data_IF_435503469968
#
_entry.id   IF_435503469968
#
_cell.length_a   1.000
_cell.length_b   1.000
_cell.length_c   1.000
_cell.angle_alpha   90.00
_cell.angle_beta   90.00
_cell.angle_gamma   90.00
#
_symmetry.space_group_name_H-M   'P 1'
#
loop_
_entity.id
_entity.type
_entity.pdbx_description
1 polymer ?
#
# COMPACT_ATOMS: atom_id res chain seq x y z
N UNK A 1 19.57 -4.93 22.41
CA UNK A 1 18.73 -4.83 20.94
C UNK A 1 17.43 -5.65 20.89
N UNK A 2 16.35 -5.49 20.70
CA UNK A 2 15.36 -6.62 20.43
C UNK A 2 15.14 -6.65 19.29
N UNK A 3 15.77 -7.22 18.10
CA UNK A 3 16.10 -7.83 17.08
C UNK A 3 15.51 -7.43 16.11
N UNK A 4 14.64 -5.87 16.15
CA UNK A 4 13.86 -4.97 15.10
C UNK A 4 14.41 -5.36 13.71
N UNK A 5 13.74 -6.16 12.76
CA UNK A 5 14.32 -5.83 11.47
C UNK A 5 13.80 -5.49 10.72
N UNK A 6 12.35 -4.97 10.55
CA UNK A 6 11.42 -4.16 9.95
C UNK A 6 10.46 -3.66 10.63
N UNK A 7 9.60 -2.24 9.94
CA UNK A 7 8.57 -2.34 10.83
C UNK A 7 7.26 -1.61 9.32
N UNK A 8 5.95 -2.12 9.60
CA UNK A 8 4.70 -1.50 8.50
C UNK A 8 4.92 -0.39 8.48
N UNK A 9 4.35 0.06 7.03
CA UNK A 9 4.17 1.51 6.56
C UNK A 9 3.06 2.12 7.11
N UNK A 10 2.25 1.11 7.41
CA UNK A 10 1.29 1.66 8.13
C UNK A 10 0.35 3.22 8.67
N UNK A 11 -0.89 3.52 8.69
CA UNK A 11 -0.22 4.82 8.91
C UNK A 11 -0.43 6.02 8.33
N UNK A 12 0.40 5.60 7.04
CA UNK A 12 0.41 6.57 6.08
C UNK A 12 -0.82 7.29 5.03
N UNK A 13 -1.75 6.39 4.74
CA UNK A 13 -3.18 7.05 4.39
C UNK A 13 -2.94 7.94 2.90
N UNK A 14 -2.69 9.10 3.60
CA UNK A 14 -2.14 10.10 2.25
C UNK A 14 -1.14 11.01 2.80
N UNK A 15 -0.09 10.62 1.76
CA UNK A 15 1.20 11.99 2.24
C UNK A 15 0.58 13.46 2.14
N UNK A 16 -0.68 14.11 2.05
CA UNK A 16 -1.13 14.81 1.93
C UNK A 16 -1.51 15.66 2.83
N UNK A 17 -1.41 16.43 3.73
CA UNK A 17 -1.78 16.88 5.37
C UNK A 17 -3.28 17.30 5.02
N UNK A 18 -3.45 18.26 3.46
CA UNK A 18 -5.06 19.21 3.46
C UNK A 18 -6.22 17.80 3.43
N UNK A 19 -5.50 16.47 2.86
CA UNK A 19 -6.74 15.14 2.84
C UNK A 19 -6.26 14.44 4.53
N UNK A 20 -5.21 14.24 4.67
CA UNK A 20 -4.77 13.32 5.44
C UNK A 20 -5.73 13.98 6.63
N UNK A 21 -5.76 15.23 6.88
CA UNK A 21 -6.24 15.88 8.48
C UNK A 21 -8.13 15.58 8.14
N UNK A 22 -8.25 15.52 7.12
CA UNK A 22 -9.78 15.02 6.78
C UNK A 22 -10.37 13.65 7.03
N UNK A 23 -9.54 12.79 6.78
CA UNK A 23 -9.52 10.93 6.24
C UNK A 23 -8.76 10.83 7.33
N UNK A 24 -7.66 11.15 8.10
CA UNK A 24 -7.39 10.83 9.72
C UNK A 24 -7.03 11.41 10.47
N UNK A 25 -8.03 12.47 11.06
CA UNK A 25 -7.50 13.72 11.71
C UNK A 25 -6.89 13.16 13.18
N UNK A 26 -6.92 12.07 13.07
CA UNK A 26 -5.99 11.61 14.75
C UNK A 26 -4.27 11.94 14.51
N UNK A 27 -4.06 11.00 13.10
CA UNK A 27 -2.95 10.82 12.68
C UNK A 27 -1.68 11.55 12.73
N UNK A 28 -0.21 11.52 12.28
CA UNK A 28 0.61 12.15 12.38
C UNK A 28 0.32 13.36 11.36
N UNK A 29 1.01 14.38 11.22
CA UNK A 29 1.32 14.94 9.64
C UNK A 29 2.52 14.22 9.03
N UNK A 30 1.92 14.18 7.46
CA UNK A 30 2.57 13.32 5.99
C UNK A 30 4.42 13.31 6.98
N UNK A 31 5.05 14.88 7.37
CA UNK A 31 6.40 15.14 7.56
C UNK A 31 7.08 14.17 8.63
N UNK A 32 5.92 14.09 9.83
CA UNK A 32 6.52 13.36 10.91
C UNK A 32 6.30 11.89 10.47
N UNK A 33 5.53 11.18 9.64
CA UNK A 33 5.67 9.74 9.08
C UNK A 33 6.54 9.84 8.48
N UNK A 34 7.12 10.80 7.49
CA UNK A 34 8.25 10.45 6.81
C UNK A 34 9.70 10.70 7.55
N UNK A 35 9.69 11.06 8.91
CA UNK A 35 11.01 11.59 9.71
C UNK A 35 10.66 10.37 10.36
N UNK A 36 9.72 9.61 10.97
CA UNK A 36 9.83 8.18 11.10
C UNK A 36 10.10 7.41 10.57
N UNK A 37 9.89 7.09 9.25
CA UNK A 37 10.47 6.16 8.16
C UNK A 37 12.24 6.28 7.99
N UNK A 38 12.43 7.84 7.69
CA UNK A 38 13.61 8.19 7.58
C UNK A 38 14.54 7.44 8.86
N UNK A 39 14.20 7.67 9.80
CA UNK A 39 14.98 7.45 11.18
C UNK A 39 15.18 6.17 11.02
N UNK A 40 13.95 5.66 11.02
CA UNK A 40 14.17 3.54 10.53
C UNK A 40 15.23 3.03 10.04
N UNK A 41 15.08 4.14 9.00
CA UNK A 41 16.06 3.72 7.77
C UNK A 41 17.69 4.00 8.07
N UNK A 42 17.80 5.21 8.75
CA UNK A 42 19.15 5.50 8.98
C UNK A 42 19.64 4.22 9.93
N UNK A 43 18.85 3.74 10.64
CA UNK A 43 19.47 2.69 11.85
C UNK A 43 19.01 1.16 11.10
N UNK A 44 19.40 1.11 10.10
CA UNK A 44 19.13 -0.01 9.60
C UNK A 44 17.83 -1.20 8.95
N UNK A 45 16.67 -0.29 9.65
CA UNK A 45 15.36 -1.19 9.85
C UNK A 45 14.99 -0.85 8.16
N UNK A 46 14.28 -2.01 7.78
CA UNK A 46 13.53 -2.06 6.60
C UNK A 46 11.74 -1.62 7.05
N UNK A 47 11.32 -1.15 6.16
CA UNK A 47 9.98 -0.93 6.16
C UNK A 47 8.99 -1.15 4.80
N UNK A 48 7.97 -0.85 4.86
CA UNK A 48 7.25 -0.95 3.45
C UNK A 48 5.80 0.67 3.50
N UNK A 49 5.70 0.61 2.36
CA UNK A 49 5.06 1.92 2.22
C UNK A 49 3.63 1.68 2.23
N UNK A 50 2.59 2.42 1.84
CA UNK A 50 1.17 2.35 1.54
C UNK A 50 0.61 3.79 1.07
N UNK A 51 -0.32 3.47 0.12
CA UNK A 51 -1.24 4.52 0.26
C UNK A 51 -2.71 4.31 -0.10
N UNK A 52 -3.76 4.81 0.76
CA UNK A 52 -5.02 4.48 0.55
C UNK A 52 -5.62 5.65 0.25
N UNK A 53 -6.52 5.38 -1.48
CA UNK A 53 -6.79 6.19 -2.01
C UNK A 53 -8.25 5.94 -2.63
N UNK A 54 -9.13 6.66 -3.83
CA UNK A 54 -10.12 6.61 -3.89
C UNK A 54 -11.10 6.87 -2.72
N UNK A 55 -10.92 7.79 -2.40
CA UNK A 55 -11.88 8.76 -1.54
C UNK A 55 -12.49 10.36 -1.78
N UNK A 56 -11.44 10.93 -1.23
CA UNK A 56 -11.74 12.35 -1.01
C UNK A 56 -9.86 13.40 -2.18
N UNK A 57 -9.20 12.55 -2.74
CA UNK A 57 -8.30 12.86 -2.96
C UNK A 57 -8.39 13.44 -4.10
N UNK A 58 -7.62 14.44 -4.80
CA UNK A 58 -7.54 14.88 -6.20
C UNK A 58 -6.62 13.83 -6.98
N UNK A 59 -6.54 13.02 -8.20
CA UNK A 59 -4.73 12.62 -8.82
C UNK A 59 -3.81 13.15 -8.78
N UNK A 60 -3.64 14.61 -8.48
CA UNK A 60 -2.57 15.33 -8.48
C UNK A 60 -1.88 15.03 -6.74
N UNK A 61 -2.65 15.06 -6.22
CA UNK A 61 -2.60 14.92 -5.17
C UNK A 61 -1.84 13.01 -4.38
N UNK A 62 -2.61 12.44 -5.01
CA UNK A 62 -2.08 10.87 -5.41
C UNK A 62 -0.64 10.71 -5.93
N UNK A 63 -0.09 11.77 -6.87
CA UNK A 63 1.40 11.82 -7.67
C UNK A 63 2.46 12.65 -6.28
N UNK A 64 1.35 13.51 -6.08
CA UNK A 64 2.05 14.26 -4.31
C UNK A 64 2.57 12.97 -3.73
N UNK A 65 1.68 12.08 -3.20
CA UNK A 65 1.93 10.93 -2.14
C UNK A 65 3.45 10.37 -2.92
N UNK A 66 3.17 9.79 -3.87
CA UNK A 66 4.00 9.09 -4.48
C UNK A 66 5.28 9.46 -4.60
N UNK A 67 5.31 10.88 -5.10
CA UNK A 67 6.88 11.98 -4.55
C UNK A 67 7.17 11.34 -3.78
N UNK A 68 7.02 11.66 -2.38
CA UNK A 68 7.17 12.43 -1.19
C UNK A 68 7.79 10.49 -0.49
N UNK A 69 7.45 9.43 -1.26
CA UNK A 69 7.86 8.06 -1.16
C UNK A 69 8.96 7.82 -1.58
N UNK A 70 9.27 8.19 -3.01
CA UNK A 70 10.21 7.83 -3.78
C UNK A 70 10.90 8.63 -3.82
N UNK A 71 11.06 10.08 -3.32
CA UNK A 71 12.47 11.35 -2.64
C UNK A 71 12.61 10.36 -1.40
N UNK A 72 11.92 9.85 -0.56
CA UNK A 72 12.63 9.24 0.71
C UNK A 72 13.63 7.97 0.61
N UNK A 73 12.75 7.18 -0.68
CA UNK A 73 13.55 6.22 -1.03
C UNK A 73 15.06 6.16 -1.45
N UNK A 74 14.87 7.09 -2.57
CA UNK A 74 16.11 7.65 -3.30
C UNK A 74 17.23 7.92 -2.10
N UNK A 75 16.85 8.68 -0.93
CA UNK A 75 17.89 9.31 -0.26
C UNK A 75 18.18 8.16 0.95
N UNK A 76 17.34 7.19 1.10
CA UNK A 76 17.64 5.63 1.92
C UNK A 76 18.33 4.65 0.73
N UNK A 77 18.22 4.68 -0.44
CA UNK A 77 19.13 4.11 -1.10
C UNK A 77 20.00 4.35 -1.19
N UNK A 78 20.66 6.00 -1.23
CA UNK A 78 22.24 6.62 -1.28
C UNK A 78 22.90 6.44 0.10
N UNK A 79 22.19 5.91 1.27
CA UNK A 79 22.51 5.88 2.58
C UNK A 79 22.93 4.49 2.47
N UNK A 80 22.80 3.67 1.58
CA UNK A 80 22.79 2.07 1.96
C UNK A 80 21.93 1.06 2.89
N UNK A 81 21.46 1.69 3.67
CA UNK A 81 21.08 0.90 5.04
C UNK A 81 19.99 0.56 5.06
N UNK A 82 18.62 0.94 6.06
CA UNK A 82 17.42 0.31 5.81
C UNK A 82 16.65 1.28 4.73
N UNK A 83 15.63 0.78 4.24
CA UNK A 83 14.52 1.77 2.82
C UNK A 83 13.56 0.57 2.78
N UNK A 84 12.56 1.37 1.91
CA UNK A 84 10.89 0.59 1.78
C UNK A 84 11.66 -0.48 0.38
N UNK A 85 11.12 -1.94 1.53
CA UNK A 85 10.72 -2.89 0.42
C UNK A 85 9.88 -3.29 -0.61
N UNK A 86 8.78 -3.11 0.12
CA UNK A 86 7.09 -2.54 -0.58
C UNK A 86 6.65 -1.48 -1.13
N UNK A 87 5.79 -1.29 -1.80
CA UNK A 87 4.65 -0.56 -1.97
C UNK A 87 3.14 -1.06 -2.03
N UNK A 88 2.22 -0.95 -1.00
CA UNK A 88 0.32 -1.32 -1.41
C UNK A 88 0.34 -0.19 -1.58
N UNK A 89 -0.46 0.49 -2.67
CA UNK A 89 -1.76 1.01 -3.12
C UNK A 89 -3.02 0.20 -2.65
N UNK A 90 -4.49 0.74 -1.70
CA UNK A 90 -5.57 0.34 -1.25
C UNK A 90 -6.61 1.10 -1.59
N UNK A 91 -7.55 0.60 -2.23
CA UNK A 91 -9.06 1.46 -2.21
C UNK A 91 -9.36 1.55 -1.25
N UNK A 92 -10.38 2.98 -0.71
CA UNK A 92 -10.94 2.65 1.16
C UNK A 92 -12.04 2.06 0.69
N UNK A 93 -11.90 1.52 1.93
CA UNK A 93 -13.75 1.10 1.84
C UNK A 93 -14.72 1.78 3.15
N UNK A 94 -15.77 2.04 2.69
CA UNK A 94 -15.79 3.29 3.22
C UNK A 94 -16.98 3.00 4.29
N UNK A 95 -17.66 1.57 4.39
CA UNK A 95 -18.40 1.02 5.63
C UNK A 95 -18.80 1.98 6.26
N UNK A 96 -18.89 1.77 7.73
CA UNK A 96 -19.49 2.23 8.32
C UNK A 96 -18.74 4.20 8.74
N UNK A 97 -17.42 4.27 8.30
CA UNK A 97 -16.69 5.58 8.36
C UNK A 97 -17.90 7.13 8.49
N UNK A 98 -17.40 8.08 8.81
CA UNK A 98 -18.27 8.78 8.93
C UNK A 98 -17.37 9.60 7.27
N UNK A 99 -16.59 9.33 6.47
CA UNK A 99 -15.97 10.00 5.01
C UNK A 99 -16.94 9.46 4.10
N UNK A 100 -17.92 8.21 4.26
CA UNK A 100 -18.94 6.98 3.61
C UNK A 100 -20.24 8.43 3.38
N UNK A 101 -20.00 9.65 3.80
CA UNK A 101 -21.28 10.62 3.90
C UNK A 101 -20.61 11.91 3.54
N UNK A 102 -18.91 12.07 2.50
CA UNK A 102 -18.75 13.02 2.24
C UNK A 102 -19.37 13.21 1.11
N UNK A 103 -19.97 14.56 0.34
CA UNK A 103 -20.25 14.87 -0.72
C UNK A 103 -19.30 14.86 -1.61
N UNK A 104 -17.81 14.46 -1.79
CA UNK A 104 -17.06 14.55 -2.61
C UNK A 104 -15.94 13.25 -2.45
N UNK A 105 -17.05 12.21 -1.97
CA UNK A 105 -16.39 11.06 -1.86
C UNK A 105 -16.75 10.13 -3.20
N UNK A 106 -15.24 9.42 -3.87
CA UNK A 106 -15.03 9.17 -4.73
C UNK A 106 -14.31 7.86 -5.00
N UNK A 107 -15.30 6.56 -4.34
CA UNK A 107 -14.59 5.21 -4.86
C UNK A 107 -13.89 4.93 -5.88
N UNK A 108 -13.02 4.41 -5.75
CA UNK A 108 -12.35 3.82 -6.89
C UNK A 108 -12.15 2.11 -7.25
N UNK A 109 -12.98 2.22 -8.05
CA UNK A 109 -13.68 0.65 -8.50
C UNK A 109 -12.06 -0.33 -9.04
N UNK A 110 -12.29 -1.53 -9.43
CA UNK A 110 -11.39 -2.02 -9.96
C UNK A 110 -10.51 -1.93 -11.48
N UNK A 111 -10.88 -1.40 -12.03
CA UNK A 111 -9.95 -0.58 -13.62
C UNK A 111 -9.71 0.57 -12.73
N UNK A 112 -10.18 1.38 -12.29
CA UNK A 112 -9.20 2.57 -11.61
C UNK A 112 -7.77 1.72 -10.16
N UNK A 113 -8.38 0.93 -9.95
CA UNK A 113 -7.22 0.31 -8.83
C UNK A 113 -6.23 -0.09 -10.07
N UNK A 114 -6.53 -0.85 -10.88
CA UNK A 114 -5.46 -1.26 -11.61
C UNK A 114 -4.85 -0.58 -12.49
N UNK A 115 -5.77 0.78 -12.95
CA UNK A 115 -4.84 1.50 -14.15
C UNK A 115 -3.62 2.74 -12.68
N UNK A 116 -3.93 3.24 -11.70
CA UNK A 116 -3.54 3.55 -10.60
C UNK A 116 -2.24 2.58 -10.28
N UNK A 117 -2.22 1.24 -9.99
CA UNK A 117 -1.62 -0.07 -10.21
C UNK A 117 -0.48 0.24 -10.76
N UNK A 118 -0.76 0.25 -11.94
CA UNK A 118 0.32 0.75 -13.56
C UNK A 118 0.92 2.01 -13.06
N UNK A 119 0.35 3.44 -12.56
CA UNK A 119 0.79 4.70 -12.65
C UNK A 119 2.27 4.28 -11.20
N UNK A 120 1.51 3.38 -10.21
CA UNK A 120 2.42 3.44 -8.89
C UNK A 120 3.80 2.30 -9.10
N UNK A 121 4.00 1.63 -10.32
CA UNK A 121 4.91 0.94 -11.11
C UNK A 121 5.61 1.93 -12.00
N UNK A 122 5.31 2.50 -12.89
CA UNK A 122 6.03 3.52 -13.56
C UNK A 122 6.58 4.69 -12.54
N UNK A 123 6.03 5.02 -11.37
CA UNK A 123 6.21 6.38 -10.79
C UNK A 123 7.25 5.85 -9.65
N UNK A 124 7.37 4.94 -8.90
CA UNK A 124 8.04 4.02 -7.50
C UNK A 124 9.06 2.90 -8.46
N UNK A 125 9.88 3.27 -9.39
CA UNK A 125 10.68 2.30 -10.25
C UNK A 125 12.02 2.22 -9.11
N UNK A 126 11.99 3.23 -8.00
CA UNK A 126 13.29 3.20 -7.32
C UNK A 126 12.69 1.76 -5.62
N UNK A 127 11.46 1.64 -5.99
CA UNK A 127 10.97 0.46 -5.10
C UNK A 127 10.37 -0.81 -5.81
N UNK A 128 11.46 -1.91 -5.51
CA UNK A 128 11.30 -3.37 -6.11
C UNK A 128 10.17 -4.36 -5.97
N UNK A 129 9.61 -3.59 -4.90
CA UNK A 129 8.03 -4.62 -5.09
C UNK A 129 6.99 -4.04 -4.89
N UNK A 130 5.69 -4.11 -5.58
CA UNK A 130 4.84 -3.68 -5.66
C UNK A 130 4.16 -4.78 -5.49
N UNK A 131 3.04 -4.44 -4.08
CA UNK A 131 1.72 -5.35 -3.50
C UNK A 131 0.73 -5.46 -3.88
N UNK A 132 0.03 -6.56 -4.28
CA UNK A 132 -1.39 -6.17 -4.63
C UNK A 132 -2.47 -6.31 -3.36
N UNK A 133 -3.46 -5.70 -3.29
CA UNK A 133 -4.61 -5.27 -2.31
C UNK A 133 -5.32 -6.42 -2.52
N UNK A 134 -5.50 -7.56 -2.61
CA UNK A 134 -6.54 -9.07 -2.71
C UNK A 134 -7.44 -8.50 -1.65
N UNK A 135 -7.44 -8.41 -0.61
CA UNK A 135 -7.74 -8.36 0.70
C UNK A 135 -8.84 -6.96 0.60
N UNK A 136 -9.18 -6.27 -0.04
CA UNK A 136 -9.60 -5.34 -0.69
C UNK A 136 -10.62 -5.93 -1.96
N UNK A 137 -10.25 -6.12 -2.82
CA UNK A 137 -10.87 -5.89 -3.99
C UNK A 137 -10.89 -7.83 -4.45
N UNK A 138 -10.46 -8.47 -3.94
CA UNK A 138 -10.36 -10.10 -3.86
C UNK A 138 -9.38 -10.13 -4.91
N UNK A 139 -9.32 -11.86 -5.13
CA UNK A 139 -8.23 -12.61 -5.71
C UNK A 139 -8.14 -12.29 -7.42
N UNK A 140 -9.45 -12.13 -8.08
CA UNK A 140 -9.64 -11.92 -9.56
C UNK A 140 -8.67 -10.72 -9.72
N UNK A 141 -9.26 -9.58 -8.98
CA UNK A 141 -8.62 -8.17 -9.19
C UNK A 141 -7.08 -8.31 -8.97
N UNK A 142 -7.03 -9.10 -8.17
CA UNK A 142 -5.20 -9.55 -8.02
C UNK A 142 -4.52 -9.94 -8.44
N UNK A 143 -5.35 -10.94 -9.05
CA UNK A 143 -4.47 -11.64 -10.28
C UNK A 143 -4.72 -10.85 -11.65
N UNK A 144 -5.35 -9.88 -12.05
CA UNK A 144 -5.15 -8.55 -13.19
C UNK A 144 -4.02 -7.92 -12.57
N UNK A 145 -3.76 -7.25 -11.45
CA UNK A 145 -2.83 -6.60 -10.82
C UNK A 145 -1.43 -6.67 -11.16
N UNK A 146 -1.19 -8.45 -11.18
CA UNK A 146 0.30 -8.72 -11.72
C UNK A 146 0.66 -8.04 -13.29
N UNK A 147 -0.22 -8.28 -13.82
CA UNK A 147 -0.29 -7.67 -15.87
C UNK A 147 -0.23 -6.22 -15.47
N UNK A 148 -0.24 -5.76 -14.29
CA UNK A 148 -0.35 -3.84 -13.98
C UNK A 148 1.02 -3.37 -13.30
N UNK A 149 1.80 -4.75 -12.87
CA UNK A 149 3.05 -4.21 -12.16
C UNK A 149 2.83 -4.81 -11.24
N UNK A 150 2.08 -5.28 -10.34
CA UNK A 150 1.94 -5.83 -9.36
C UNK A 150 3.01 -7.05 -9.42
N UNK A 151 4.24 -7.36 -8.22
CA UNK A 151 5.15 -8.48 -8.48
C UNK A 151 4.97 -9.28 -6.71
N UNK A 152 4.16 -8.71 -6.18
CA UNK A 152 4.17 -9.43 -4.84
C UNK A 152 2.52 -9.32 -4.45
N UNK A 153 2.20 -10.52 -3.69
CA UNK A 153 0.80 -10.66 -3.48
C UNK A 153 0.76 -10.90 -1.82
N UNK A 154 1.44 -9.89 -1.03
CA UNK A 154 1.62 -10.08 0.17
C UNK A 154 1.51 -11.63 0.92
N UNK A 155 0.88 -11.55 2.05
CA UNK A 155 0.96 -12.62 3.06
C UNK A 155 -1.03 -13.22 3.53
N UNK A 156 -0.82 -14.55 4.03
CA UNK A 156 -2.15 -14.76 4.11
C UNK A 156 -1.97 -14.34 5.92
N UNK A 157 -3.97 -13.95 5.76
CA UNK A 157 -4.15 -13.09 6.75
C UNK A 157 -5.00 -14.19 8.00
N UNK A 158 -3.94 -14.35 9.35
CA UNK A 158 -4.41 -14.61 10.65
C UNK A 158 -6.16 -14.72 10.66
N UNK A 159 -6.00 -13.01 10.76
CA UNK A 159 -7.80 -12.18 11.21
C UNK A 159 -7.49 -11.01 10.44
N UNK A 160 -8.34 -10.76 9.50
CA UNK A 160 -8.65 -9.40 9.11
C UNK A 160 -9.90 -8.75 9.72
N UNK A 161 -9.91 -8.19 10.35
CA UNK A 161 -10.81 -7.37 11.10
C UNK A 161 -11.03 -6.09 10.43
N UNK A 162 -9.70 -4.71 9.76
CA UNK A 162 -10.30 -3.95 9.59
C UNK A 162 -11.31 -3.56 8.08
N UNK A 163 -10.64 -4.44 7.44
CA UNK A 163 -11.49 -4.76 6.23
C UNK A 163 -12.94 -5.28 6.09
N UNK A 164 -12.63 -6.30 7.13
CA UNK A 164 -13.64 -7.07 7.25
C UNK A 164 -15.10 -6.30 8.06
N UNK A 165 -14.40 -5.32 8.93
CA UNK A 165 -15.24 -4.53 9.39
C UNK A 165 -15.99 -3.42 8.24
N UNK A 166 -15.48 -3.06 7.40
CA UNK A 166 -15.85 -1.98 6.53
C UNK A 166 -16.58 -3.03 5.21
N UNK A 167 -17.30 -4.68 5.49
CA UNK A 167 -18.11 -5.02 5.10
C UNK A 167 -17.16 -6.00 3.70
N UNK A 168 -16.16 -6.31 3.55
CA UNK A 168 -15.56 -7.00 2.85
C UNK A 168 -14.48 -7.97 3.41
N UNK A 169 -14.86 -9.62 2.97
CA UNK A 169 -14.20 -10.70 3.76
C UNK A 169 -13.75 -11.42 2.37
N UNK A 170 -12.58 -11.16 2.43
CA UNK A 170 -11.78 -12.17 1.41
C UNK A 170 -10.93 -12.58 2.68
N UNK A 171 -10.53 -14.32 2.23
CA UNK A 171 -9.89 -14.86 3.38
C UNK A 171 -9.33 -16.34 1.95
N UNK A 172 -8.13 -16.30 2.09
CA UNK A 172 -7.17 -17.00 0.82
C UNK A 172 -5.76 -17.66 1.90
N UNK A 173 -5.83 -18.87 1.62
CA UNK A 173 -4.46 -20.29 2.15
C UNK A 173 -3.41 -19.71 1.45
N UNK A 174 -2.35 -20.17 1.71
CA UNK A 174 -1.20 -20.09 0.97
C UNK A 174 -1.28 -21.02 -0.46
N UNK A 175 -2.31 -22.04 -0.41
CA UNK A 175 -2.29 -22.77 -1.58
C UNK A 175 -3.08 -22.10 -2.35
N UNK A 176 -4.21 -21.08 -2.06
CA UNK A 176 -5.50 -20.45 -3.30
C UNK A 176 -4.58 -19.35 -3.80
N UNK A 177 -3.27 -18.51 -2.98
CA UNK A 177 -2.57 -17.26 -3.34
C UNK A 177 -1.57 -17.84 -4.62
N UNK A 178 -1.02 -19.28 -4.36
CA UNK A 178 -0.29 -20.26 -5.32
C UNK A 178 -1.29 -20.40 -6.37
N UNK A 179 -2.50 -21.07 -6.23
CA UNK A 179 -2.99 -20.99 -7.80
C UNK A 179 -2.90 -19.43 -8.32
N UNK A 180 -3.54 -18.86 -7.72
CA UNK A 180 -4.08 -17.14 -8.39
C UNK A 180 -2.41 -17.03 -9.34
N UNK A 181 -1.36 -16.90 -8.51
CA UNK A 181 -0.22 -16.80 -9.07
C UNK A 181 0.07 -17.34 -10.30
N UNK A 182 -0.15 -18.59 -10.38
CA UNK A 182 0.12 -19.61 -11.49
C UNK A 182 -1.06 -19.87 -12.34
N UNK A 183 -1.89 -19.58 -12.35
CA UNK A 183 -3.31 -19.67 -13.34
C UNK A 183 -3.01 -18.17 -14.20
N UNK A 184 -2.61 -17.14 -13.70
CA UNK A 184 -1.99 -15.78 -14.58
C UNK A 184 -0.92 -16.44 -15.29
N UNK A 185 -0.25 -17.74 -15.23
CA UNK A 185 1.55 -17.67 -16.30
C UNK A 185 2.70 -17.65 -15.24
N UNK A 186 2.64 -16.89 -13.68
CA UNK A 186 3.65 -16.55 -13.34
C UNK A 186 4.03 -17.60 -11.96
N UNK A 187 5.12 -17.60 -11.84
CA UNK A 187 5.74 -18.80 -10.92
C UNK A 187 5.70 -17.96 -9.72
N UNK A 188 4.75 -18.90 -8.35
CA UNK A 188 5.13 -18.39 -6.94
C UNK A 188 6.39 -18.59 -6.34
N UNK A 189 6.89 -17.72 -5.78
CA UNK A 189 7.91 -17.60 -4.52
C UNK A 189 7.70 -17.11 -3.40
N UNK A 190 8.25 -17.75 -2.16
CA UNK A 190 8.16 -17.13 -0.82
C UNK A 190 8.78 -16.22 -0.74
N UNK A 191 8.72 -15.10 -0.63
CA UNK A 191 9.93 -14.43 -0.38
C UNK A 191 9.95 -13.85 1.27
N UNK A 192 11.38 -13.74 1.28
CA UNK A 192 12.41 -13.80 2.60
C UNK A 192 12.75 -12.51 2.35
N UNK A 193 12.53 -11.60 3.52
CA UNK A 193 12.90 -10.19 4.31
C UNK A 193 13.79 -10.43 5.28
#
# INVERSE_FOLDING_TARGET
>A
KAGLNSIPGGGAEILVDEVRKKVSPAKYTSQQWLDVMRTAHKMGVFSTATMMFGHIETPQQRIEHLDKLRQLQDESLAAGKGHFTSFTAWPFQPGSSPLSKSPDLHLAGPVEYLRFTAICRLFLDNIANLQSSWVTLGPNIAQLSMFYGCNDMGSIMMEEKVVAAAGTAYSLSEQQLRDVITSAGFTPRRRDY
#
